data_IF_642921932747
#
_entry.id   IF_642921932747
#
_cell.length_a   1.000
_cell.length_b   1.000
_cell.length_c   1.000
_cell.angle_alpha   90.00
_cell.angle_beta   90.00
_cell.angle_gamma   90.00
#
_symmetry.space_group_name_H-M   'P 1'
#
loop_
_entity.id
_entity.type
_entity.pdbx_description
1 polymer ?
#
# COMPACT_ATOMS: atom_id res chain seq x y z
N UNK A 1 -22.45 10.50 -16.12
CA UNK A 1 -22.59 9.55 -15.70
C UNK A 1 -21.98 9.02 -14.26
N UNK A 2 -23.41 9.09 -13.22
CA UNK A 2 -23.10 8.43 -12.00
C UNK A 2 -22.60 7.04 -12.00
N UNK A 3 -21.25 6.69 -11.72
CA UNK A 3 -21.01 5.49 -11.44
C UNK A 3 -21.31 5.36 -9.97
N UNK A 4 -22.30 4.23 -9.58
CA UNK A 4 -22.45 3.92 -8.02
C UNK A 4 -21.36 3.45 -7.72
N UNK A 5 -20.50 4.09 -6.86
CA UNK A 5 -19.37 3.25 -6.42
C UNK A 5 -19.77 2.09 -5.37
N UNK A 6 -19.45 1.12 -5.89
CA UNK A 6 -19.62 -0.60 -5.66
C UNK A 6 -18.45 -0.49 -4.49
N UNK A 7 -18.25 0.94 -3.89
CA UNK A 7 -17.01 0.69 -3.01
C UNK A 7 -17.41 -0.28 -1.18
N UNK A 8 -16.38 -0.79 -1.10
CA UNK A 8 -16.90 -1.69 0.04
C UNK A 8 -15.52 -1.81 0.86
N UNK A 9 -15.88 -1.58 2.54
CA UNK A 9 -14.58 -1.96 3.32
C UNK A 9 -14.52 -3.18 3.53
N UNK A 10 -13.27 -3.34 3.45
CA UNK A 10 -12.76 -5.03 3.71
C UNK A 10 -11.58 -4.60 5.08
N UNK A 11 -11.72 -5.89 5.73
CA UNK A 11 -10.82 -5.88 6.71
C UNK A 11 -9.66 -6.76 6.50
N UNK A 12 -8.43 -6.24 6.94
CA UNK A 12 -7.34 -7.31 6.68
C UNK A 12 -7.11 -7.42 8.57
N UNK A 13 -7.23 -9.02 8.55
CA UNK A 13 -6.95 -9.65 9.94
C UNK A 13 -5.22 -9.28 10.42
N UNK A 14 -4.51 -9.16 11.34
CA UNK A 14 -3.19 -8.66 11.31
C UNK A 14 -2.91 -9.23 12.71
N UNK A 15 -1.40 -9.52 13.07
CA UNK A 15 -0.60 -9.81 13.77
C UNK A 15 -1.09 -8.61 14.94
N UNK A 16 -1.40 -8.44 16.55
CA UNK A 16 -1.15 -7.23 17.26
C UNK A 16 0.42 -7.22 17.87
N UNK A 17 1.27 -8.76 17.63
CA UNK A 17 2.43 -8.81 17.91
C UNK A 17 3.27 -7.98 16.77
N UNK A 18 2.90 -7.68 15.73
CA UNK A 18 3.80 -6.88 14.63
C UNK A 18 4.26 -5.39 15.26
N UNK A 19 5.05 -4.78 14.91
CA UNK A 19 5.72 -3.48 15.16
C UNK A 19 4.88 -2.80 15.15
N UNK A 20 3.30 -2.69 13.90
CA UNK A 20 2.89 -1.84 14.67
C UNK A 20 1.97 -1.87 15.10
N UNK A 21 1.49 -2.70 16.29
CA UNK A 21 0.59 -3.22 17.03
C UNK A 21 -0.86 -3.08 17.11
N UNK A 22 -1.48 -3.22 15.94
CA UNK A 22 -2.91 -3.09 15.38
C UNK A 22 -3.34 -4.48 14.86
N UNK A 23 -4.51 -5.03 15.27
CA UNK A 23 -5.40 -5.66 15.14
C UNK A 23 -5.88 -6.05 13.62
N UNK A 24 -6.33 -4.93 13.02
CA UNK A 24 -6.65 -5.12 11.93
C UNK A 24 -6.35 -3.93 10.78
N UNK A 25 -6.43 -3.91 10.11
CA UNK A 25 -6.28 -2.91 8.66
C UNK A 25 -7.76 -3.01 7.78
N UNK A 26 -8.14 -1.88 7.57
CA UNK A 26 -9.58 -1.56 7.09
C UNK A 26 -8.83 -1.01 5.45
N UNK A 27 -9.23 -1.76 4.79
CA UNK A 27 -9.03 -0.81 2.74
C UNK A 27 -10.47 -0.64 2.17
N UNK A 28 -10.08 0.15 1.01
CA UNK A 28 -11.61 -0.02 0.11
C UNK A 28 -11.51 -0.95 -0.91
N UNK A 29 -12.43 -1.35 -1.21
CA UNK A 29 -12.61 -2.24 -2.49
C UNK A 29 -13.38 -2.19 -3.53
N UNK A 30 -13.43 -2.38 -4.54
CA UNK A 30 -14.68 -2.07 -5.87
C UNK A 30 -15.14 -3.80 -5.87
N UNK A 31 -16.38 -4.56 -5.33
CA UNK A 31 -17.19 -5.70 -6.17
C UNK A 31 -16.97 -5.91 -7.46
N UNK A 32 -16.44 -7.02 -8.05
CA UNK A 32 -16.32 -7.93 -9.09
C UNK A 32 -17.42 -8.85 -9.17
N UNK A 33 -18.20 -8.95 -8.08
CA UNK A 33 -19.24 -9.95 -8.37
C UNK A 33 -19.21 -11.43 -7.69
N UNK A 34 -20.01 -12.12 -6.51
CA UNK A 34 -19.73 -12.32 -5.73
C UNK A 34 -18.47 -12.84 -4.88
N UNK A 35 -17.92 -12.96 -4.57
CA UNK A 35 -17.14 -13.65 -3.50
C UNK A 35 -15.71 -12.19 -3.89
N UNK A 36 -15.81 -12.18 -4.91
CA UNK A 36 -14.52 -11.38 -5.68
C UNK A 36 -14.62 -9.76 -5.75
N UNK A 37 -13.58 -8.83 -5.29
CA UNK A 37 -13.04 -7.58 -5.14
C UNK A 37 -12.19 -7.17 -5.74
N UNK A 38 -11.62 -6.35 -6.55
CA UNK A 38 -10.46 -5.65 -6.48
C UNK A 38 -10.13 -4.65 -5.34
N UNK A 39 -8.91 -4.45 -4.89
CA UNK A 39 -8.10 -3.50 -4.18
C UNK A 39 -8.25 -2.17 -4.74
N UNK A 40 -8.28 -1.11 -3.90
CA UNK A 40 -8.71 0.19 -4.81
C UNK A 40 -7.83 1.52 -3.76
N UNK A 41 -6.99 1.08 -2.61
CA UNK A 41 -6.03 2.04 -2.10
C UNK A 41 -5.15 1.10 -1.86
N UNK A 42 -3.69 1.71 -1.14
CA UNK A 42 -2.71 0.54 -0.90
C UNK A 42 -2.04 0.60 0.51
N UNK A 43 -2.53 -0.90 1.18
CA UNK A 43 -2.60 -0.97 2.60
C UNK A 43 -1.16 -0.63 3.01
N UNK A 44 -1.34 -0.30 4.66
CA UNK A 44 -0.33 -0.12 5.30
C UNK A 44 0.58 -0.71 5.93
N UNK A 45 -0.69 -1.74 6.23
CA UNK A 45 0.29 -2.76 7.00
C UNK A 45 0.09 -3.94 6.70
N UNK A 46 -0.87 -4.80 5.77
CA UNK A 46 -1.22 -5.71 5.36
C UNK A 46 -0.33 -5.88 4.44
N UNK A 47 0.54 -7.39 4.53
CA UNK A 47 1.80 -7.52 3.82
C UNK A 47 1.09 -8.97 2.24
N UNK A 48 1.90 -9.06 1.47
CA UNK A 48 1.39 -9.47 0.77
C UNK A 48 0.17 -9.69 -0.50
N UNK A 49 -0.05 -8.04 -0.69
CA UNK A 49 -1.04 -7.60 -1.05
C UNK A 49 -1.01 -6.18 -2.38
N UNK A 50 -0.94 -6.12 -2.75
CA UNK A 50 -0.92 -4.74 -3.90
C UNK A 50 -1.77 -3.83 -4.32
N UNK A 51 -2.39 -2.56 -4.81
CA UNK A 51 -3.12 -2.11 -5.05
C UNK A 51 -3.84 -2.61 -6.64
N UNK A 52 -4.81 -2.72 -6.70
CA UNK A 52 -5.20 -3.40 -7.64
C UNK A 52 -5.62 -4.88 -7.61
N UNK A 53 -4.90 -5.73 -6.83
CA UNK A 53 -5.28 -7.35 -6.73
C UNK A 53 -6.63 -7.45 -6.69
N UNK A 54 -6.70 -8.58 -7.34
CA UNK A 54 -8.52 -8.98 -7.62
C UNK A 54 -8.56 -10.33 -5.65
N UNK A 55 -9.31 -9.80 -5.06
CA UNK A 55 -9.27 -10.53 -4.17
C UNK A 55 -10.51 -11.39 -3.71
N UNK A 56 -10.39 -12.62 -3.24
CA UNK A 56 -11.36 -13.45 -2.70
C UNK A 56 -11.81 -12.97 -0.87
N UNK A 57 -13.07 -12.51 -0.80
CA UNK A 57 -13.16 -11.95 0.70
C UNK A 57 -14.81 -12.36 1.10
N UNK A 58 -14.76 -12.77 2.57
CA UNK A 58 -16.25 -13.81 2.85
C UNK A 58 -16.66 -12.40 3.43
N UNK A 59 -17.78 -12.88 4.18
CA UNK A 59 -18.79 -12.39 5.56
C UNK A 59 -18.62 -12.43 6.49
N UNK A 60 -18.32 -11.97 7.25
CA UNK A 60 -17.81 -12.40 8.81
C UNK A 60 -18.65 -11.45 10.02
N UNK A 61 -19.96 -11.73 10.59
CA UNK A 61 -20.32 -10.77 11.44
C UNK A 61 -20.87 -9.25 11.00
N UNK A 62 -20.92 -9.83 9.45
CA UNK A 62 -22.09 -7.98 8.70
C UNK A 62 -20.55 -7.42 8.53
N UNK A 63 -19.23 -7.56 8.36
CA UNK A 63 -17.77 -7.28 7.93
C UNK A 63 -17.63 -7.93 6.64
N UNK A 64 -16.79 -7.20 5.86
CA UNK A 64 -15.97 -7.99 4.61
C UNK A 64 -14.47 -8.48 4.97
N UNK A 65 -14.33 -9.43 5.17
CA UNK A 65 -12.97 -10.15 5.82
C UNK A 65 -11.82 -10.35 4.79
N UNK A 66 -10.48 -10.62 4.46
CA UNK A 66 -9.81 -10.49 3.57
C UNK A 66 -10.10 -12.33 3.44
N UNK A 67 -9.72 -12.79 2.51
CA UNK A 67 -9.37 -14.51 2.50
C UNK A 67 -8.04 -15.09 1.66
N UNK A 68 -7.97 -14.72 0.23
CA UNK A 68 -6.84 -14.72 -0.40
C UNK A 68 -6.64 -13.78 -2.04
N UNK A 69 -5.43 -13.27 -2.03
CA UNK A 69 -5.36 -13.18 -2.97
C UNK A 69 -6.02 -13.90 -4.48
N UNK A 70 -6.89 -13.90 -5.05
CA UNK A 70 -7.00 -14.37 -6.71
C UNK A 70 -6.73 -14.76 -7.41
N UNK A 71 -5.86 -13.02 -7.82
CA UNK A 71 -5.18 -12.84 -9.21
C UNK A 71 -4.33 -11.43 -8.73
N UNK A 72 -3.03 -11.56 -8.94
CA UNK A 72 -2.62 -10.47 -8.08
C UNK A 72 -2.68 -9.08 -9.92
N UNK A 73 -1.82 -7.97 -9.42
CA UNK A 73 -2.08 -6.97 -10.51
C UNK A 73 -1.01 -6.78 -10.86
N UNK A 74 0.56 -6.91 -9.89
CA UNK A 74 1.51 -7.27 -10.46
C UNK A 74 2.02 -5.49 -10.26
N UNK A 75 1.40 -5.09 -9.10
CA UNK A 75 1.78 -3.54 -8.56
C UNK A 75 3.06 -4.31 -7.32
N UNK A 76 4.02 -3.18 -6.49
CA UNK A 76 4.39 -3.51 -5.45
C UNK A 76 3.76 -2.07 -4.55
N UNK A 77 3.76 -3.18 -3.04
CA UNK A 77 3.65 -2.07 -1.87
C UNK A 77 5.19 -1.62 -1.21
N UNK A 78 5.22 -0.61 -0.78
CA UNK A 78 6.45 -0.05 0.13
C UNK A 78 5.64 0.55 1.39
N UNK A 79 6.32 0.59 2.40
CA UNK A 79 6.01 2.04 3.55
C UNK A 79 7.54 2.49 3.65
N UNK A 80 6.79 3.55 3.74
CA UNK A 80 7.92 4.77 3.95
C UNK A 80 7.52 5.75 5.53
N UNK A 81 8.72 5.19 6.45
CA UNK A 81 8.45 6.05 7.71
C UNK A 81 9.35 7.62 8.03
N UNK A 82 9.07 8.57 7.67
CA UNK A 82 9.56 9.68 7.52
C UNK A 82 10.37 10.28 9.20
N UNK A 83 11.37 10.21 8.97
CA UNK A 83 12.63 10.63 10.17
C UNK A 83 12.60 11.80 10.35
N UNK A 84 12.00 11.95 11.67
CA UNK A 84 12.09 13.41 12.51
C UNK A 84 12.91 14.19 12.20
N UNK A 85 13.93 14.32 11.60
CA UNK A 85 14.69 15.31 11.41
C UNK A 85 14.98 15.61 10.02
N UNK A 86 14.11 15.17 9.16
CA UNK A 86 13.36 15.36 7.86
C UNK A 86 12.84 17.21 7.36
N UNK A 87 13.04 17.64 6.58
CA UNK A 87 12.46 18.81 6.28
C UNK A 87 11.61 18.30 5.47
N UNK A 88 10.38 18.97 5.44
CA UNK A 88 9.40 18.88 4.19
C UNK A 88 9.94 19.22 2.90
N UNK A 89 10.75 20.26 2.67
CA UNK A 89 11.58 20.19 1.05
C UNK A 89 12.62 19.11 0.89
N UNK A 90 13.06 18.58 1.67
CA UNK A 90 13.85 17.55 1.62
C UNK A 90 12.86 16.15 0.81
N UNK A 91 11.78 16.14 2.01
CA UNK A 91 10.72 14.72 1.42
C UNK A 91 10.15 15.01 0.21
N UNK A 92 9.74 16.21 -0.22
CA UNK A 92 9.18 16.59 -1.68
C UNK A 92 9.84 16.39 -2.46
N UNK A 93 11.32 17.08 -2.28
CA UNK A 93 12.24 16.71 -3.42
C UNK A 93 12.71 15.36 -3.37
N UNK A 94 12.65 14.25 -2.73
CA UNK A 94 13.19 12.75 -2.82
C UNK A 94 11.66 12.05 -3.53
N UNK A 95 10.24 12.46 -2.69
CA UNK A 95 9.41 11.78 -2.98
C UNK A 95 8.89 12.24 -4.72
N UNK A 96 9.22 13.15 -4.87
CA UNK A 96 8.99 13.87 -6.35
C UNK A 96 9.67 12.73 -7.36
N UNK A 97 10.64 11.97 -7.22
CA UNK A 97 11.41 11.16 -8.03
C UNK A 97 10.30 9.84 -8.29
N UNK A 98 10.31 9.36 -7.38
CA UNK A 98 9.47 8.52 -7.24
C UNK A 98 7.64 8.77 -7.92
N UNK A 99 7.28 10.07 -7.25
CA UNK A 99 6.11 10.51 -8.30
C UNK A 99 6.21 10.48 -9.76
N UNK A 100 7.52 10.68 -10.25
CA UNK A 100 7.81 10.75 -11.88
C UNK A 100 7.51 9.18 -12.17
N UNK A 101 7.86 8.46 -11.44
CA UNK A 101 7.81 7.20 -12.44
C UNK A 101 6.14 6.69 -11.91
N UNK A 102 5.46 7.48 -11.59
CA UNK A 102 4.12 7.37 -11.38
C UNK A 102 3.40 6.50 -10.28
N UNK A 103 4.55 6.48 -8.88
CA UNK A 103 4.22 5.95 -7.70
C UNK A 103 3.06 7.07 -7.49
N UNK A 104 2.38 6.47 -6.28
CA UNK A 104 1.92 7.23 -5.53
C UNK A 104 1.76 6.80 -4.45
N UNK A 105 1.09 7.41 -3.54
CA UNK A 105 0.64 7.15 -1.93
C UNK A 105 -0.36 7.02 -1.18
N UNK A 106 -0.80 6.21 -0.04
CA UNK A 106 -1.95 6.74 0.98
C UNK A 106 -1.20 7.43 2.25
N UNK A 107 -1.47 8.34 2.24
CA UNK A 107 -0.73 8.89 3.75
C UNK A 107 -1.50 8.62 5.10
N UNK A 108 -1.40 8.18 6.50
CA UNK A 108 -1.88 8.63 7.40
C UNK A 108 -1.76 9.65 8.68
N UNK A 109 -1.97 9.94 9.14
CA UNK A 109 -1.67 10.81 10.36
C UNK A 109 -1.12 10.18 12.00
N UNK A 110 -0.20 9.96 11.55
CA UNK A 110 0.88 9.01 12.35
C UNK A 110 2.48 9.89 12.93
N UNK A 111 2.65 8.98 14.07
CA UNK A 111 3.92 10.04 14.63
C UNK A 111 5.53 8.45 14.86
N UNK A 112 6.14 8.38 13.58
CA UNK A 112 6.45 9.56 12.67
C UNK A 112 5.48 9.22 11.60
N UNK A 113 5.43 10.19 10.93
CA UNK A 113 4.76 9.83 9.62
C UNK A 113 4.89 8.46 8.77
N UNK A 114 3.77 8.32 8.67
CA UNK A 114 3.79 6.99 7.52
C UNK A 114 3.24 7.13 6.24
N UNK A 115 3.54 6.41 5.53
CA UNK A 115 3.08 6.51 3.88
C UNK A 115 3.02 5.38 3.02
N UNK A 116 2.01 4.71 2.85
CA UNK A 116 1.99 3.56 2.04
C UNK A 116 1.97 3.70 0.53
N UNK A 117 3.30 3.16 -0.20
CA UNK A 117 3.72 3.13 -1.46
C UNK A 117 2.68 2.57 -2.68
N UNK A 118 2.30 2.84 -3.58
CA UNK A 118 1.89 2.20 -4.74
C UNK A 118 3.11 2.20 -5.56
N UNK A 119 3.47 1.09 -6.37
CA UNK A 119 4.64 0.82 -7.29
C UNK A 119 3.68 0.89 -8.92
N UNK A 120 3.37 1.22 -9.82
CA UNK A 120 2.60 0.20 -10.78
C UNK A 120 3.40 -0.42 -11.45
N UNK A 121 2.87 -1.81 -12.06
CA UNK A 121 3.24 -2.87 -12.74
C UNK A 121 4.13 -2.04 -13.72
N UNK A 122 3.76 -1.55 -14.15
CA UNK A 122 5.02 -0.68 -15.79
C UNK A 122 5.74 -0.46 -15.03
N UNK A 123 6.02 0.26 -14.19
CA UNK A 123 7.60 0.75 -13.50
C UNK A 123 8.56 -0.34 -13.51
N UNK A 124 10.33 0.23 -14.01
CA UNK A 124 11.30 -0.35 -13.55
C UNK A 124 11.07 -0.39 -11.88
N UNK A 125 10.88 -1.61 -11.45
CA UNK A 125 11.37 -1.93 -10.07
C UNK A 125 12.66 -1.58 -9.10
N UNK A 126 13.52 -1.87 -9.94
CA UNK A 126 14.97 -1.83 -9.68
C UNK A 126 15.22 0.14 -9.59
N UNK A 127 14.53 0.60 -10.73
CA UNK A 127 14.55 2.23 -10.47
C UNK A 127 13.93 2.73 -9.19
N UNK A 128 12.36 1.64 -8.93
CA UNK A 128 12.12 2.86 -7.65
C UNK A 128 12.66 2.32 -6.55
N UNK A 129 12.94 1.04 -6.37
CA UNK A 129 13.84 0.50 -5.16
C UNK A 129 14.99 1.27 -5.04
N UNK A 130 15.41 1.61 -6.04
CA UNK A 130 16.99 3.01 -5.57
C UNK A 130 16.74 3.98 -5.38
N UNK A 131 15.60 4.71 -5.30
CA UNK A 131 14.99 5.88 -4.92
C UNK A 131 14.74 5.74 -3.92
N UNK A 132 14.24 4.38 -3.41
CA UNK A 132 13.86 4.28 -2.10
C UNK A 132 15.11 4.03 -0.88
N UNK A 133 15.79 3.40 -1.38
CA UNK A 133 17.44 3.35 -1.15
C UNK A 133 18.10 4.88 -0.56
N UNK A 134 18.00 5.38 -1.91
CA UNK A 134 18.91 6.50 -2.22
C UNK A 134 17.97 7.80 -0.63
N UNK A 135 16.69 7.84 -0.30
CA UNK A 135 16.18 8.61 0.44
C UNK A 135 16.04 7.77 1.81
N UNK A 136 16.80 6.74 1.77
CA UNK A 136 17.23 5.73 3.44
C UNK A 136 18.54 6.47 3.58
N UNK A 137 19.36 6.57 2.62
CA UNK A 137 20.71 6.56 2.94
C UNK A 137 20.90 8.03 3.18
N UNK A 138 19.99 9.11 2.41
CA UNK A 138 20.00 10.44 3.08
C UNK A 138 19.49 10.57 4.51
N UNK A 139 18.63 9.71 4.68
CA UNK A 139 18.31 9.90 6.38
C UNK A 139 16.65 10.95 6.01
N UNK A 140 16.45 10.67 4.99
CA UNK A 140 14.49 11.41 4.74
C UNK A 140 13.60 10.44 5.55
N UNK A 141 14.05 8.86 5.06
CA UNK A 141 12.85 8.13 5.49
C UNK A 141 13.56 6.51 6.29
N UNK A 142 13.24 5.80 6.79
CA UNK A 142 13.37 4.51 6.53
C UNK A 142 12.28 4.40 5.61
N UNK A 143 12.56 2.76 4.95
CA UNK A 143 11.25 1.49 4.14
C UNK A 143 11.37 0.69 4.01
N UNK A 144 10.46 -0.11 4.38
CA UNK A 144 9.96 -1.66 4.30
C UNK A 144 9.16 -1.90 3.31
N UNK A 145 9.48 -3.19 2.51
CA UNK A 145 8.27 -3.98 1.48
C UNK A 145 7.12 -4.41 2.27
N UNK A 146 6.32 -4.30 1.62
CA UNK A 146 4.97 -5.05 1.95
C UNK A 146 4.63 -6.05 1.03
N UNK A 147 5.09 -5.82 -0.26
CA UNK A 147 4.49 -6.73 -1.47
C UNK A 147 5.83 -6.16 -2.67
N UNK A 148 6.30 -7.12 -2.80
CA UNK A 148 6.96 -7.26 -4.63
C UNK A 148 6.12 -8.15 -4.95
N UNK A 149 5.21 -6.92 -6.09
CA UNK A 149 4.39 -7.70 -7.30
C UNK A 149 5.07 -8.05 -8.79
N UNK A 150 6.07 -7.53 -8.82
CA UNK A 150 6.96 -7.18 -10.16
C UNK A 150 7.65 -8.62 -10.43
N UNK A 151 7.80 -8.78 -11.64
CA UNK A 151 8.55 -10.12 -12.27
C UNK A 151 10.05 -9.64 -12.02
N UNK A 152 10.93 -10.09 -11.26
CA UNK A 152 12.03 -10.18 -11.34
C UNK A 152 12.74 -11.08 -11.85
#
# INVERSE_FOLDING_TARGET
>A
MNKNSNLHKLVFPLDPHDWHGIESETVWVRSLGGNRYKLENTPFFACGVANGDELLANREKGQLVFDKVAKASGHSTYRIMVEETTQPDEFSKQWAKLEKLGCTCEDIDADPPLFSVDIPASVDIHVAYAILEEGEGLGIWAFEEGHCGHQI
#
